data_IF_733722813752
#
_entry.id   IF_733722813752
#
_cell.length_a   1.000
_cell.length_b   1.000
_cell.length_c   1.000
_cell.angle_alpha   90.00
_cell.angle_beta   90.00
_cell.angle_gamma   90.00
#
_symmetry.space_group_name_H-M   'P 1'
#
loop_
_entity.id
_entity.type
_entity.pdbx_description
1 polymer ?
#
# COMPACT_ATOMS: atom_id res chain seq x y z
N UNK A 1 -19.76 -6.55 -11.36
CA UNK A 1 -18.50 -7.21 -10.37
C UNK A 1 -17.91 -6.00 -9.22
N UNK A 2 -18.18 -6.47 -8.05
CA UNK A 2 -17.97 -5.91 -6.76
C UNK A 2 -16.32 -4.92 -6.83
N UNK A 3 -16.14 -3.99 -6.60
CA UNK A 3 -14.45 -3.51 -6.41
C UNK A 3 -14.75 -3.09 -5.08
N UNK A 4 -13.10 -2.75 -4.46
CA UNK A 4 -12.44 -2.74 -3.41
C UNK A 4 -11.28 -1.82 -3.63
N UNK A 5 -11.02 -0.73 -3.07
CA UNK A 5 -10.38 0.27 -3.35
C UNK A 5 -9.71 0.13 -2.07
N UNK A 6 -8.37 -0.33 -2.10
CA UNK A 6 -7.28 0.29 -0.63
C UNK A 6 -6.29 1.12 -0.92
N UNK A 7 -6.56 1.78 0.10
CA UNK A 7 -5.22 2.99 0.14
C UNK A 7 -4.22 2.22 1.44
N UNK A 8 -3.26 2.94 1.41
CA UNK A 8 -2.21 2.10 2.27
C UNK A 8 -1.25 3.62 2.39
N UNK A 9 -1.64 4.68 3.67
CA UNK A 9 -1.04 5.78 3.98
C UNK A 9 -0.10 5.32 4.99
N UNK A 10 1.33 5.57 4.74
CA UNK A 10 2.86 4.92 5.78
C UNK A 10 2.13 5.91 6.72
N UNK A 11 3.13 5.59 7.86
CA UNK A 11 3.77 6.64 8.96
C UNK A 11 4.79 7.95 8.55
N UNK A 12 4.84 8.31 9.32
CA UNK A 12 5.53 9.91 9.62
C UNK A 12 7.08 9.27 9.16
N UNK A 13 7.64 9.49 8.01
CA UNK A 13 9.24 9.75 7.67
C UNK A 13 9.50 8.19 7.16
N UNK A 14 8.50 7.47 6.95
CA UNK A 14 8.17 5.96 6.51
C UNK A 14 7.92 6.26 4.52
N UNK A 15 9.38 5.71 4.15
CA UNK A 15 9.14 5.26 3.05
C UNK A 15 9.32 3.95 2.43
N UNK A 16 8.34 3.88 1.49
CA UNK A 16 8.33 2.56 1.30
C UNK A 16 9.01 1.58 0.24
N UNK A 17 9.19 0.47 0.93
CA UNK A 17 10.55 -0.36 -0.05
C UNK A 17 11.71 -0.06 1.15
N UNK A 18 11.98 1.16 1.94
CA UNK A 18 13.30 1.40 3.15
C UNK A 18 13.39 -0.13 3.79
N UNK A 19 14.43 -0.10 4.07
CA UNK A 19 14.90 -1.64 4.84
C UNK A 19 13.95 -2.86 4.37
N UNK A 20 13.43 -2.80 5.26
CA UNK A 20 12.62 -4.36 5.62
C UNK A 20 11.13 -3.89 5.13
N UNK A 21 10.80 -2.26 4.93
CA UNK A 21 9.57 -2.04 4.65
C UNK A 21 8.52 -1.92 5.94
N UNK A 22 7.66 -1.11 5.89
CA UNK A 22 7.12 -1.05 6.88
C UNK A 22 5.77 -2.13 6.90
N UNK A 23 4.77 -2.03 8.46
CA UNK A 23 3.53 -2.84 7.98
C UNK A 23 2.24 -2.46 6.81
N UNK A 24 2.85 -1.35 6.84
CA UNK A 24 2.01 -0.43 5.84
C UNK A 24 2.58 -1.30 4.17
N UNK A 25 3.49 -0.84 3.83
CA UNK A 25 4.34 -0.79 3.15
C UNK A 25 3.89 -2.56 2.89
N UNK A 26 4.12 -3.55 3.73
CA UNK A 26 3.53 -4.78 3.72
C UNK A 26 2.37 -5.43 3.52
N UNK A 27 1.45 -4.74 3.81
CA UNK A 27 0.24 -4.58 3.58
C UNK A 27 -0.27 -4.28 1.97
N UNK A 28 0.34 -3.22 1.39
CA UNK A 28 0.22 -3.06 0.23
C UNK A 28 0.65 -4.22 -0.98
N UNK A 29 1.77 -4.82 -0.63
CA UNK A 29 2.08 -5.81 -1.25
C UNK A 29 1.61 -7.21 -1.03
N UNK A 30 1.10 -7.31 -0.20
CA UNK A 30 0.10 -8.68 -0.06
C UNK A 30 -1.55 -8.55 -0.45
N UNK A 31 -1.43 -7.32 -0.78
CA UNK A 31 -2.99 -7.16 -1.46
C UNK A 31 -3.00 -7.94 -2.56
N UNK A 32 -4.02 -9.11 -2.96
CA UNK A 32 -4.63 -9.85 -4.23
C UNK A 32 -5.35 -8.81 -5.21
N UNK A 33 -4.67 -8.52 -5.93
CA UNK A 33 -4.47 -7.19 -7.57
C UNK A 33 -5.56 -8.39 -8.74
N UNK A 34 -5.37 -9.65 -8.29
CA UNK A 34 -5.49 -10.63 -9.73
C UNK A 34 -7.25 -11.26 -9.41
N UNK A 35 -7.35 -11.22 -8.33
CA UNK A 35 -8.41 -11.56 -7.92
C UNK A 35 -9.61 -12.11 -8.85
N UNK A 36 -9.94 -13.10 -9.17
CA UNK A 36 -10.90 -13.15 -10.86
C UNK A 36 -12.70 -12.73 -10.38
N UNK A 37 -12.66 -12.85 -8.78
CA UNK A 37 -14.00 -12.95 -8.24
C UNK A 37 -14.20 -11.17 -7.87
N UNK A 38 -13.44 -10.72 -7.34
CA UNK A 38 -13.15 -9.22 -7.04
C UNK A 38 -11.88 -8.00 -7.43
N UNK A 39 -12.36 -7.21 -8.17
CA UNK A 39 -11.16 -6.52 -8.56
C UNK A 39 -11.14 -5.47 -7.54
N UNK A 40 -9.63 -5.55 -7.07
CA UNK A 40 -8.94 -5.00 -6.13
C UNK A 40 -7.90 -3.66 -6.99
N UNK A 41 -8.41 -2.39 -6.35
CA UNK A 41 -7.43 -1.75 -6.69
C UNK A 41 -6.87 -0.48 -5.64
N UNK A 42 -5.45 -0.87 -6.27
CA UNK A 42 -4.65 -0.79 -4.29
C UNK A 42 -3.62 0.58 -5.02
N UNK A 43 -3.29 1.20 -3.90
CA UNK A 43 -2.73 2.68 -3.94
C UNK A 43 -1.60 2.55 -2.71
N UNK A 44 -0.48 3.10 -3.25
CA UNK A 44 0.53 2.94 -1.70
C UNK A 44 1.24 4.61 -1.74
N UNK A 45 0.92 5.66 -0.67
CA UNK A 45 1.21 6.70 0.11
C UNK A 45 2.41 6.55 0.84
N UNK A 46 3.19 7.32 0.50
CA UNK A 46 4.65 7.84 1.83
C UNK A 46 4.24 8.47 2.25
N UNK A 47 4.75 8.52 3.84
CA UNK A 47 4.56 8.96 4.88
C UNK A 47 4.53 10.31 4.32
N UNK A 48 4.74 11.13 5.65
CA UNK A 48 4.76 12.73 5.63
C UNK A 48 6.19 12.58 6.14
N UNK A 49 7.10 13.81 5.31
CA UNK A 49 8.12 14.06 6.19
C UNK A 49 9.25 13.41 5.15
N UNK A 50 9.20 12.66 4.32
CA UNK A 50 9.94 11.58 3.65
C UNK A 50 10.16 12.45 1.99
N UNK A 51 9.85 13.18 1.80
CA UNK A 51 10.54 14.05 0.78
C UNK A 51 11.66 15.19 1.44
N UNK A 52 13.06 14.99 1.29
CA UNK A 52 13.71 15.89 1.36
C UNK A 52 15.09 15.91 0.95
#
# INVERSE_FOLDING_TARGET
MPKNIVVCSDGTGNRGGKTRGTNVWRIFNAVDRHSSDVEQVTYYDDGVGTDR
#
